data_IF_467137127296
#
_entry.id   IF_467137127296
#
_cell.length_a   1.000
_cell.length_b   1.000
_cell.length_c   1.000
_cell.angle_alpha   90.00
_cell.angle_beta   90.00
_cell.angle_gamma   90.00
#
_symmetry.space_group_name_H-M   'P 1'
#
loop_
_entity.id
_entity.type
_entity.pdbx_description
1 polymer ?
#
# COMPACT_ATOMS: atom_id res chain seq x y z
N UNK A 1 6.60 -19.92 -7.60
CA UNK A 1 6.26 -19.89 -5.83
C UNK A 1 4.98 -19.11 -5.42
N UNK A 2 4.54 -18.11 -6.30
CA UNK A 2 3.39 -16.98 -5.80
C UNK A 2 2.26 -17.55 -6.16
N UNK A 3 1.75 -18.56 -7.69
CA UNK A 3 0.80 -19.19 -7.85
C UNK A 3 0.43 -20.48 -7.14
N UNK A 4 1.61 -20.96 -6.36
CA UNK A 4 1.13 -22.17 -5.60
C UNK A 4 0.74 -21.83 -4.37
N UNK A 5 0.95 -20.21 -3.83
CA UNK A 5 0.66 -19.56 -2.42
C UNK A 5 -0.80 -19.26 -2.77
N UNK A 6 -1.34 -18.34 -3.97
CA UNK A 6 -2.64 -18.33 -4.26
C UNK A 6 -3.39 -19.37 -4.55
N UNK A 7 -3.32 -20.77 -5.20
CA UNK A 7 -3.75 -21.78 -5.56
C UNK A 7 -4.18 -22.51 -3.68
N UNK A 8 -3.05 -22.46 -2.76
CA UNK A 8 -3.23 -23.47 -1.57
C UNK A 8 -4.61 -22.02 -0.64
N UNK A 9 -4.02 -20.55 -1.11
CA UNK A 9 -5.15 -19.45 -0.22
C UNK A 9 -6.54 -19.73 -1.05
N UNK A 10 -6.05 -19.98 -2.10
CA UNK A 10 -7.30 -20.33 -3.03
C UNK A 10 -8.78 -21.69 -2.35
N UNK A 11 -7.83 -22.71 -2.30
CA UNK A 11 -8.28 -23.93 -1.68
C UNK A 11 -8.73 -24.21 -0.61
N UNK A 12 -7.81 -23.61 0.53
CA UNK A 12 -8.40 -23.06 1.87
C UNK A 12 -9.18 -22.45 1.86
N UNK A 13 -9.17 -20.99 1.50
CA UNK A 13 -10.42 -20.11 1.34
C UNK A 13 -11.79 -20.97 1.24
N UNK A 14 -12.42 -21.45 0.51
CA UNK A 14 -13.34 -22.49 0.49
C UNK A 14 -13.63 -23.40 1.92
N UNK A 15 -12.33 -23.28 2.63
CA UNK A 15 -12.30 -24.32 3.93
C UNK A 15 -12.38 -22.97 5.29
N UNK A 16 -12.34 -21.95 4.65
CA UNK A 16 -11.86 -21.00 5.91
C UNK A 16 -13.06 -20.02 6.12
N UNK A 17 -13.50 -20.16 7.53
CA UNK A 17 -14.51 -19.56 8.04
C UNK A 17 -14.56 -18.21 8.34
N UNK A 18 -13.50 -17.74 7.74
CA UNK A 18 -13.51 -16.27 8.07
C UNK A 18 -13.98 -15.28 7.07
N UNK A 19 -15.17 -14.75 7.32
CA UNK A 19 -15.65 -13.39 6.54
C UNK A 19 -14.80 -12.53 5.78
N UNK A 20 -13.43 -12.51 5.97
CA UNK A 20 -12.33 -11.22 5.38
C UNK A 20 -11.08 -11.82 4.70
N UNK A 21 -10.51 -11.46 3.72
CA UNK A 21 -9.26 -11.33 3.60
C UNK A 21 -8.66 -10.21 3.27
N UNK A 22 -7.38 -10.08 4.13
CA UNK A 22 -6.82 -8.67 3.66
C UNK A 22 -5.63 -8.43 3.04
N UNK A 23 -5.29 -8.53 2.07
CA UNK A 23 -4.17 -8.35 1.18
C UNK A 23 -3.15 -6.73 1.78
N UNK A 24 -1.97 -7.10 2.06
CA UNK A 24 -1.03 -5.67 2.27
C UNK A 24 -0.47 -5.36 0.87
N UNK A 25 -0.89 -4.73 -0.07
CA UNK A 25 -0.93 -4.74 -1.60
C UNK A 25 -0.69 -6.05 -2.44
N UNK A 26 -1.69 -5.32 -3.68
CA UNK A 26 -1.64 -6.58 -4.56
C UNK A 26 -0.84 -6.29 -5.53
N UNK A 27 -0.03 -6.82 -6.80
CA UNK A 27 0.82 -7.13 -7.78
C UNK A 27 0.83 -5.53 -9.00
N UNK A 28 -0.81 -4.87 -9.09
CA UNK A 28 -0.46 -4.43 -9.69
C UNK A 28 -0.19 -3.13 -9.15
N UNK A 29 -0.11 -2.67 -8.20
CA UNK A 29 1.05 -1.68 -7.34
C UNK A 29 2.59 -1.66 -7.58
N UNK A 30 2.96 -2.86 -8.14
CA UNK A 30 4.20 -3.27 -8.11
C UNK A 30 4.81 -2.44 -9.58
N UNK A 31 3.99 -2.43 -10.63
CA UNK A 31 4.39 -1.89 -11.66
C UNK A 31 5.16 -0.83 -11.44
N UNK A 32 4.40 0.56 -10.28
CA UNK A 32 4.94 1.73 -10.08
C UNK A 32 6.29 1.65 -9.55
N UNK A 33 6.88 1.09 -8.74
CA UNK A 33 7.87 0.52 -7.55
C UNK A 33 8.64 -0.28 -9.14
N UNK A 34 8.27 -0.61 -9.75
CA UNK A 34 9.20 -1.30 -10.90
C UNK A 34 9.92 0.10 -12.04
N UNK A 35 8.78 0.94 -12.22
CA UNK A 35 9.27 1.99 -13.22
C UNK A 35 10.21 2.86 -12.45
N UNK A 36 9.94 3.26 -11.26
CA UNK A 36 11.05 4.03 -10.74
C UNK A 36 12.14 3.21 -10.24
N UNK A 37 12.54 1.93 -10.16
CA UNK A 37 13.29 1.59 -9.51
C UNK A 37 14.79 1.14 -11.14
N UNK A 38 13.84 0.64 -11.74
CA UNK A 38 14.67 0.26 -12.76
C UNK A 38 14.63 1.11 -14.06
N UNK A 39 16.19 1.54 -14.67
CA UNK A 39 16.09 2.43 -15.36
C UNK A 39 16.29 1.72 -16.80
N UNK A 40 16.83 0.19 -17.00
CA UNK A 40 17.06 -0.16 -17.61
C UNK A 40 15.45 -0.59 -18.47
N UNK A 41 15.29 -0.37 -19.75
CA UNK A 41 14.46 -0.42 -20.70
C UNK A 41 13.88 -1.52 -20.64
N UNK A 42 14.50 -2.38 -21.31
CA UNK A 42 14.64 -3.92 -21.41
C UNK A 42 14.81 -5.10 -20.10
N UNK A 43 15.02 -4.32 -18.84
CA UNK A 43 14.47 -4.83 -17.88
C UNK A 43 13.22 -4.89 -17.05
N UNK A 44 12.48 -3.31 -16.78
CA UNK A 44 11.33 -3.51 -17.10
C UNK A 44 10.28 -4.17 -18.41
N UNK A 45 11.00 -4.31 -19.55
CA UNK A 45 9.75 -5.08 -20.40
C UNK A 45 9.76 -6.32 -20.23
N UNK A 46 10.88 -7.16 -19.99
CA UNK A 46 10.95 -8.53 -19.16
C UNK A 46 10.23 -8.61 -17.71
N UNK A 47 10.52 -7.65 -17.12
CA UNK A 47 9.53 -7.67 -15.64
C UNK A 47 7.94 -7.42 -15.90
N UNK A 48 7.29 -6.55 -16.64
CA UNK A 48 6.11 -6.37 -17.61
C UNK A 48 5.95 -7.45 -17.98
N UNK A 49 6.69 -8.27 -18.39
CA UNK A 49 6.11 -9.28 -19.55
C UNK A 49 5.99 -10.78 -18.37
N UNK A 50 6.46 -10.61 -17.31
CA UNK A 50 6.28 -11.66 -16.04
C UNK A 50 5.36 -11.22 -15.24
N UNK A 51 5.02 -10.10 -14.50
CA UNK A 51 3.58 -9.71 -14.36
C UNK A 51 2.36 -9.97 -15.03
N UNK A 52 2.48 -9.60 -16.37
CA UNK A 52 1.21 -10.22 -16.88
C UNK A 52 0.58 -11.55 -17.10
N UNK A 53 1.75 -12.70 -16.77
CA UNK A 53 1.36 -13.70 -16.87
C UNK A 53 1.04 -14.18 -15.26
N UNK A 54 0.26 -13.29 -14.54
CA UNK A 54 0.11 -13.52 -13.10
C UNK A 54 -1.82 -13.08 -13.40
N UNK A 55 -2.41 -14.68 -13.47
CA UNK A 55 -3.85 -14.65 -13.77
C UNK A 55 -4.65 -14.08 -12.83
N UNK A 56 -4.89 -13.14 -12.24
CA UNK A 56 -5.22 -12.26 -11.27
C UNK A 56 -6.19 -11.62 -11.54
N UNK A 57 -7.74 -11.72 -11.14
CA UNK A 57 -8.08 -10.71 -11.80
C UNK A 57 -9.12 -9.56 -10.47
N UNK A 58 -9.31 -8.63 -10.76
CA UNK A 58 -9.31 -7.65 -9.89
C UNK A 58 -10.96 -7.52 -9.76
N UNK A 59 -11.59 -8.48 -10.42
CA UNK A 59 -13.20 -8.49 -9.96
C UNK A 59 -13.05 -9.63 -8.80
N UNK A 60 -12.05 -10.26 -8.51
CA UNK A 60 -12.43 -11.14 -6.93
C UNK A 60 -12.02 -10.20 -5.47
N UNK A 61 -11.54 -8.75 -6.31
CA UNK A 61 -11.09 -8.02 -4.58
C UNK A 61 -12.27 -6.76 -4.59
N UNK A 62 -13.56 -7.50 -3.98
CA UNK A 62 -14.52 -6.83 -3.06
C UNK A 62 -13.87 -5.13 -3.01
N UNK A 63 -13.37 -5.25 -2.23
CA UNK A 63 -13.30 -3.27 -1.65
C UNK A 63 -11.11 -3.39 -1.57
N UNK A 64 -10.77 -2.12 -2.07
CA UNK A 64 -9.69 -2.02 -1.96
C UNK A 64 -9.64 -0.59 -0.96
N UNK A 65 -9.20 -0.45 0.62
CA UNK A 65 -8.63 0.56 0.97
C UNK A 65 -7.24 1.03 1.29
N UNK A 66 -7.72 2.51 0.12
CA UNK A 66 -6.41 2.97 0.36
C UNK A 66 -6.00 4.59 1.61
N UNK A 67 -4.89 4.00 2.15
CA UNK A 67 -4.35 4.60 3.15
C UNK A 67 -4.08 5.62 3.17
N UNK A 68 -4.41 6.86 2.82
CA UNK A 68 -3.45 8.07 2.27
C UNK A 68 -3.10 8.85 3.98
N UNK A 69 -1.88 9.29 3.32
CA UNK A 69 -0.77 10.32 4.00
C UNK A 69 -1.05 11.44 3.19
N UNK A 70 -0.48 12.80 3.72
CA UNK A 70 0.09 13.60 3.27
C UNK A 70 1.42 13.43 3.32
N UNK A 71 2.32 14.09 2.38
CA UNK A 71 3.72 14.25 2.14
C UNK A 71 4.56 14.76 3.43
N UNK A 72 4.17 15.26 3.45
CA UNK A 72 5.01 15.56 5.39
C UNK A 72 4.71 14.17 6.45
N UNK A 73 3.40 13.99 6.39
CA UNK A 73 3.58 12.17 7.58
C UNK A 73 4.04 11.64 7.13
N UNK A 74 3.73 11.53 5.90
CA UNK A 74 4.98 10.15 5.18
C UNK A 74 6.65 10.13 5.27
N UNK A 75 7.03 11.34 4.90
CA UNK A 75 8.40 11.50 4.88
C UNK A 75 8.89 11.10 6.67
N UNK A 76 7.98 11.84 7.47
CA UNK A 76 8.55 11.84 8.97
C UNK A 76 8.23 10.58 9.60
N UNK A 77 7.37 9.81 9.16
CA UNK A 77 6.95 8.17 9.48
C UNK A 77 8.29 7.49 8.92
N UNK A 78 8.53 7.56 7.71
CA UNK A 78 10.08 6.94 7.23
C UNK A 78 11.02 7.58 8.14
N UNK A 79 11.30 8.27 8.48
CA UNK A 79 12.50 9.13 9.40
C UNK A 79 12.25 8.34 10.64
N UNK A 80 11.31 8.88 11.43
CA UNK A 80 10.98 7.73 12.99
C UNK A 80 11.15 6.34 12.34
N UNK A 81 11.15 5.83 11.64
CA UNK A 81 11.56 3.89 11.22
C UNK A 81 13.11 3.71 11.35
N UNK A 82 13.72 4.88 10.19
CA UNK A 82 14.71 4.72 10.39
C UNK A 82 15.59 5.36 11.09
N UNK A 83 15.60 6.40 12.01
CA UNK A 83 15.66 6.71 12.97
C UNK A 83 17.08 5.65 14.31
N UNK A 84 16.12 4.41 13.96
CA UNK A 84 16.91 3.58 14.68
C UNK A 84 18.03 2.40 14.15
N UNK A 85 18.04 2.78 12.85
CA UNK A 85 19.29 1.93 11.87
C UNK A 85 20.43 2.91 11.36
N UNK A 86 19.69 4.16 10.59
CA UNK A 86 20.57 4.64 9.99
C UNK A 86 20.26 6.11 9.34
N UNK A 87 21.38 6.98 9.49
CA UNK A 87 21.10 8.32 9.16
C UNK A 87 20.06 8.62 7.68
N UNK A 88 19.15 9.93 7.93
CA UNK A 88 18.63 9.92 6.10
C UNK A 88 19.06 10.91 5.75
N UNK A 89 19.02 10.40 4.44
CA UNK A 89 19.79 10.88 3.34
C UNK A 89 18.71 11.89 2.26
N UNK A 90 19.03 13.01 2.46
CA UNK A 90 18.30 14.16 1.41
C UNK A 90 17.98 13.44 -0.30
N UNK A 91 18.78 12.34 -0.79
CA UNK A 91 18.07 11.67 -1.89
C UNK A 91 17.38 10.98 -1.46
N UNK A 92 16.81 10.11 -0.54
CA UNK A 92 16.00 9.27 -0.11
C UNK A 92 14.62 9.94 0.06
N UNK A 93 14.59 11.22 0.84
CA UNK A 93 13.37 11.81 0.80
C UNK A 93 12.61 12.57 -0.62
N UNK A 94 13.41 12.74 -1.55
CA UNK A 94 12.73 13.07 -3.05
C UNK A 94 12.16 11.85 -3.10
N UNK A 95 12.71 10.16 -3.24
CA UNK A 95 12.43 8.68 -3.89
C UNK A 95 10.95 8.55 -3.22
N UNK A 96 10.88 9.17 -1.94
CA UNK A 96 9.58 8.54 -1.68
C UNK A 96 8.39 9.30 -1.75
N UNK A 97 8.95 10.95 -2.14
CA UNK A 97 7.62 12.19 -2.40
C UNK A 97 7.45 11.19 -3.88
N UNK A 98 8.57 11.16 -4.65
CA UNK A 98 8.31 10.44 -5.98
C UNK A 98 7.45 9.43 -6.21
N UNK A 99 7.57 8.52 -5.37
CA UNK A 99 6.17 6.98 -4.76
C UNK A 99 5.11 7.83 -4.85
N UNK A 100 5.39 8.68 -3.83
CA UNK A 100 4.24 9.30 -3.24
C UNK A 100 3.03 9.93 -4.49
N UNK A 101 3.75 11.00 -5.23
CA UNK A 101 2.78 11.48 -6.33
C UNK A 101 3.09 10.62 -7.45
N UNK A 102 3.34 9.47 -8.29
CA UNK A 102 3.02 8.35 -8.59
C UNK A 102 1.89 7.48 -8.43
N UNK A 103 2.15 7.12 -6.68
CA UNK A 103 1.00 6.52 -6.20
C UNK A 103 -0.55 7.43 -6.36
N UNK A 104 -0.78 8.50 -6.00
CA UNK A 104 -2.05 9.32 -6.07
C UNK A 104 -2.32 9.96 -7.11
N UNK A 105 -1.49 9.91 -8.11
CA UNK A 105 -1.78 9.93 -9.46
C UNK A 105 -2.46 8.77 -10.38
N UNK A 106 -2.31 7.66 -9.85
CA UNK A 106 -2.61 6.19 -10.85
C UNK A 106 -3.96 5.75 -9.71
N UNK A 107 -4.18 5.51 -8.09
CA UNK A 107 -4.79 5.31 -7.56
C UNK A 107 -6.06 4.77 -7.90
N UNK A 108 -6.77 5.99 -8.60
CA UNK A 108 -8.28 6.41 -9.36
C UNK A 108 -8.13 5.48 -10.53
N UNK A 109 -7.08 5.51 -11.26
CA UNK A 109 -6.95 4.37 -12.32
C UNK A 109 -6.85 2.98 -12.35
N UNK A 110 -6.09 2.00 -11.05
CA UNK A 110 -6.13 1.17 -10.91
C UNK A 110 -7.12 0.65 -10.11
N UNK A 111 -7.82 1.56 -9.32
CA UNK A 111 -9.17 1.13 -8.26
C UNK A 111 -9.71 2.13 -8.37
N UNK A 112 -10.96 2.34 -9.35
CA UNK A 112 -12.12 3.36 -9.46
C UNK A 112 -12.73 3.22 -7.95
N UNK A 113 -13.31 2.53 -7.55
CA UNK A 113 -14.04 2.24 -6.51
C UNK A 113 -13.13 2.10 -5.10
N UNK A 114 -11.96 2.02 -5.02
CA UNK A 114 -11.64 2.38 -3.89
C UNK A 114 -12.05 3.36 -2.67
N UNK A 115 -12.08 2.59 -1.55
CA UNK A 115 -12.30 3.77 0.16
C UNK A 115 -10.95 4.37 0.48
N UNK A 116 -10.99 6.00 0.59
CA UNK A 116 -9.57 6.57 0.75
C UNK A 116 -9.78 6.92 2.83
N UNK A 117 -8.94 6.02 3.08
CA UNK A 117 -8.76 6.16 4.77
C UNK A 117 -7.88 7.27 5.30
N UNK A 118 -7.73 8.73 5.04
CA UNK A 118 -6.71 9.19 5.72
C UNK A 118 -6.57 9.12 7.11
N UNK A 119 -5.46 8.88 7.07
CA UNK A 119 -4.47 8.13 8.22
C UNK A 119 -3.23 9.54 8.51
N UNK A 120 -3.80 10.92 8.32
CA UNK A 120 -3.32 12.04 8.78
C UNK A 120 -2.41 11.78 10.36
N UNK A 121 -2.97 11.15 10.97
CA UNK A 121 -2.89 10.91 12.01
C UNK A 121 -2.37 9.89 12.82
N UNK A 122 -1.25 10.45 13.81
CA UNK A 122 -1.16 8.47 14.30
C UNK A 122 -1.83 8.26 15.41
N UNK A 123 -2.37 7.19 14.99
CA UNK A 123 -3.57 6.29 16.14
C UNK A 123 -2.45 5.44 17.04
N UNK A 124 -2.71 6.00 17.96
CA UNK A 124 -1.47 6.04 19.66
C UNK A 124 -3.00 4.86 20.24
N UNK A 125 -1.36 3.85 20.98
CA UNK A 125 -2.53 2.74 21.22
C UNK A 125 -3.97 3.24 22.25
N UNK A 126 -3.57 4.26 22.97
CA UNK A 126 -4.89 4.88 24.12
C UNK A 126 -5.83 5.34 23.24
N UNK A 127 -5.52 5.59 21.46
CA UNK A 127 -6.62 5.42 20.80
C UNK A 127 -7.84 4.26 20.28
N UNK A 128 -7.33 3.22 20.68
CA UNK A 128 -7.49 2.26 20.58
C UNK A 128 -8.84 1.88 21.27
N UNK A 129 -9.17 2.30 22.74
CA UNK A 129 -10.74 2.33 23.24
C UNK A 129 -11.20 3.60 22.53
N UNK A 130 -11.96 3.39 21.62
CA UNK A 130 -12.79 4.46 21.31
C UNK A 130 -14.54 5.00 22.15
N UNK A 131 -13.80 4.56 23.44
CA UNK A 131 -14.47 5.22 24.01
C UNK A 131 -14.33 6.27 24.80
N UNK A 132 -12.72 6.96 24.79
CA UNK A 132 -12.18 7.76 25.11
C UNK A 132 -12.47 9.15 24.59
N UNK A 133 -13.57 10.00 25.00
CA UNK A 133 -13.94 11.59 24.52
C UNK A 133 -12.95 12.47 23.84
N UNK A 134 -11.86 12.05 24.91
CA UNK A 134 -10.56 13.44 24.50
C UNK A 134 -10.08 12.90 22.86
N UNK A 135 -10.06 12.10 22.39
CA UNK A 135 -9.77 12.12 21.44
C UNK A 135 -11.00 12.36 19.73
N UNK A 136 -12.31 13.01 20.09
CA UNK A 136 -12.83 13.94 19.41
C UNK A 136 -12.72 15.38 19.34
N UNK A 137 -12.14 16.24 20.14
CA UNK A 137 -11.49 17.37 20.17
C UNK A 137 -10.42 17.60 19.12
N UNK A 138 -9.86 16.48 18.59
CA UNK A 138 -8.92 16.67 18.03
C UNK A 138 -9.13 16.47 16.23
N UNK A 139 -10.10 15.65 15.55
CA UNK A 139 -10.61 14.85 14.80
C UNK A 139 -11.69 15.30 14.11
N UNK A 140 -11.67 16.80 13.80
CA UNK A 140 -13.43 17.10 12.50
C UNK A 140 -12.76 15.88 11.56
N UNK A 141 -14.22 15.26 12.05
CA UNK A 141 -14.52 14.14 10.65
C UNK A 141 -15.25 14.38 9.52
#
# INVERSE_FOLDING_TARGET
MYKKIIDDIADNLLKWDGDIIIFNQLHFNQKYFTNMMIKHKKSKEYLFDLIKQVNFDLLMVDKVIYVKFTKKIIIQRQKDRKASHYPWKVNEEQYFIDIFDEYEHSINKIYPDHVVFNSNIYLYDHCLNYQNDNCKERYNF
#
